data_IF_998745891886
#
_entry.id   IF_998745891886
#
_cell.length_a   1.000
_cell.length_b   1.000
_cell.length_c   1.000
_cell.angle_alpha   90.00
_cell.angle_beta   90.00
_cell.angle_gamma   90.00
#
_symmetry.space_group_name_H-M   'P 1'
#
loop_
_entity.id
_entity.type
_entity.pdbx_description
1 polymer ?
#
# COMPACT_ATOMS: atom_id res chain seq x y z
N UNK A 1 -3.41 -21.88 45.42
CA UNK A 1 -4.31 -21.39 44.63
C UNK A 1 -3.68 -20.77 43.26
N UNK A 2 -3.96 -21.18 41.99
CA UNK A 2 -3.35 -20.62 40.79
C UNK A 2 -3.64 -19.35 40.81
N UNK A 3 -2.66 -18.72 40.32
CA UNK A 3 -3.21 -17.11 39.33
C UNK A 3 -2.99 -17.58 38.16
N UNK A 4 -4.25 -17.52 37.38
CA UNK A 4 -4.31 -17.23 35.99
C UNK A 4 -4.06 -15.80 35.87
N UNK A 5 -3.27 -15.34 34.82
CA UNK A 5 -3.11 -14.26 34.63
C UNK A 5 -3.49 -13.94 33.36
N UNK A 6 -4.68 -13.00 33.05
CA UNK A 6 -5.17 -12.82 32.07
C UNK A 6 -4.35 -12.09 30.82
N UNK A 7 -4.07 -13.45 29.61
CA UNK A 7 -3.75 -13.32 28.31
C UNK A 7 -4.52 -12.95 27.18
N UNK A 8 -5.49 -12.41 27.50
CA UNK A 8 -6.78 -11.42 26.49
C UNK A 8 -6.09 -10.23 25.83
N UNK A 9 -5.44 -9.61 26.13
CA UNK A 9 -5.52 -7.63 25.51
C UNK A 9 -4.29 -7.75 24.56
N UNK A 10 -3.45 -8.93 23.84
CA UNK A 10 -2.98 -8.65 23.01
C UNK A 10 -3.61 -9.03 21.33
N UNK A 11 -4.83 -10.14 21.89
CA UNK A 11 -5.12 -10.14 20.40
C UNK A 11 -6.03 -9.08 19.89
N UNK A 12 -6.56 -8.64 20.29
CA UNK A 12 -7.98 -7.64 20.29
C UNK A 12 -7.01 -6.54 19.40
N UNK A 13 -5.97 -5.71 19.36
CA UNK A 13 -5.51 -4.86 19.24
C UNK A 13 -4.20 -5.35 17.93
N UNK A 14 -4.51 -6.28 17.87
CA UNK A 14 -3.92 -7.10 16.07
C UNK A 14 -4.90 -7.04 15.09
N UNK A 15 -5.92 -7.08 15.58
CA UNK A 15 -7.50 -7.46 14.93
C UNK A 15 -8.22 -5.69 13.93
N UNK A 16 -8.00 -4.96 14.57
CA UNK A 16 -8.14 -3.85 13.96
C UNK A 16 -7.06 -3.36 12.51
N UNK A 17 -6.17 -3.23 13.18
CA UNK A 17 -5.31 -2.81 11.77
C UNK A 17 -5.77 -3.84 10.72
N UNK A 18 -5.61 -5.01 10.70
CA UNK A 18 -6.03 -6.07 9.70
C UNK A 18 -7.70 -5.73 8.92
N UNK A 19 -8.31 -4.97 9.48
CA UNK A 19 -9.57 -4.90 8.95
C UNK A 19 -9.81 -3.87 7.91
N UNK A 20 -9.24 -2.40 8.32
CA UNK A 20 -9.08 -1.52 7.54
C UNK A 20 -8.23 -1.68 5.82
N UNK A 21 -7.61 -2.03 5.62
CA UNK A 21 -6.64 -2.81 4.28
C UNK A 21 -7.67 -3.94 3.62
N UNK A 22 -8.40 -4.76 4.59
CA UNK A 22 -8.47 -6.04 4.45
C UNK A 22 -9.17 -6.30 2.81
N UNK A 23 -10.15 -5.22 2.16
CA UNK A 23 -10.54 -5.48 1.02
C UNK A 23 -8.90 -5.21 -0.31
N UNK A 24 -8.24 -4.06 0.03
CA UNK A 24 -7.29 -3.99 -0.67
C UNK A 24 -6.40 -5.59 -1.00
N UNK A 25 -6.00 -5.91 0.08
CA UNK A 25 -5.84 -7.25 0.62
C UNK A 25 -6.38 -8.68 -0.28
N UNK A 26 -7.39 -8.63 -0.55
CA UNK A 26 -8.05 -9.30 -0.79
C UNK A 26 -8.41 -9.48 -2.36
N UNK A 27 -7.95 -7.99 -2.99
CA UNK A 27 -8.08 -7.70 -4.18
C UNK A 27 -6.73 -8.24 -4.43
N UNK A 28 -5.87 -7.76 -3.85
CA UNK A 28 -4.18 -8.25 -4.42
C UNK A 28 -4.09 -9.79 -4.37
N UNK A 29 -4.54 -10.80 -3.35
CA UNK A 29 -4.41 -12.31 -3.06
C UNK A 29 -5.62 -12.59 -4.79
N UNK A 30 -6.62 -11.74 -5.21
CA UNK A 30 -7.44 -12.33 -6.02
C UNK A 30 -6.64 -12.29 -7.26
N UNK A 31 -6.11 -11.16 -7.36
CA UNK A 31 -5.28 -10.78 -9.01
C UNK A 31 -3.54 -11.17 -9.18
N UNK A 32 -2.94 -11.67 -7.73
CA UNK A 32 -1.93 -12.70 -7.83
C UNK A 32 -2.34 -13.95 -8.26
N UNK A 33 -3.46 -14.60 -7.99
CA UNK A 33 -3.32 -16.04 -8.53
C UNK A 33 -3.66 -16.29 -9.91
N UNK A 34 -4.75 -15.06 -10.61
CA UNK A 34 -5.27 -15.11 -11.55
C UNK A 34 -3.91 -14.59 -12.48
N UNK A 35 -2.71 -13.74 -12.13
CA UNK A 35 -2.01 -13.92 -13.24
C UNK A 35 -0.59 -14.77 -13.37
N UNK A 36 -0.77 -15.76 -11.35
CA UNK A 36 0.01 -16.97 -11.82
C UNK A 36 -0.20 -18.03 -12.58
N UNK A 37 -1.92 -18.43 -12.81
CA UNK A 37 -2.63 -19.04 -13.57
C UNK A 37 -2.15 -18.79 -14.64
N UNK A 38 -2.64 -17.36 -15.21
CA UNK A 38 -2.28 -17.08 -16.91
C UNK A 38 -0.93 -17.62 -17.14
N UNK A 39 0.42 -17.12 -16.16
CA UNK A 39 1.73 -17.42 -16.53
C UNK A 39 1.97 -19.06 -16.87
N UNK A 40 1.09 -19.71 -15.74
CA UNK A 40 1.56 -21.19 -15.65
C UNK A 40 0.71 -21.53 -17.42
N UNK A 41 -0.24 -20.62 -17.36
CA UNK A 41 -1.09 -21.34 -18.83
C UNK A 41 -0.27 -21.32 -20.03
N UNK A 42 1.25 -20.05 -20.28
CA UNK A 42 1.38 -19.50 -20.85
C UNK A 42 2.61 -20.30 -21.23
N UNK A 43 3.21 -20.89 -20.10
CA UNK A 43 4.27 -22.20 -19.68
C UNK A 43 3.78 -23.13 -20.69
N UNK A 44 2.65 -23.50 -20.41
CA UNK A 44 2.50 -24.75 -21.21
C UNK A 44 2.10 -24.73 -22.60
N UNK A 45 1.31 -23.75 -23.42
CA UNK A 45 0.87 -23.41 -24.33
C UNK A 45 2.66 -22.57 -25.46
N UNK A 46 3.49 -22.65 -24.38
CA UNK A 46 4.97 -22.04 -25.09
C UNK A 46 5.77 -23.68 -25.42
N UNK A 47 5.30 -24.88 -24.96
CA UNK A 47 5.77 -26.20 -24.17
C UNK A 47 5.73 -26.45 -25.50
N UNK A 48 4.20 -26.83 -25.88
CA UNK A 48 3.70 -27.22 -26.45
C UNK A 48 3.88 -27.16 -27.90
N UNK A 49 4.88 -26.46 -28.51
CA UNK A 49 5.02 -25.00 -29.91
C UNK A 49 6.39 -25.40 -30.40
N UNK A 50 6.78 -25.55 -31.67
CA UNK A 50 7.55 -26.05 -32.65
C UNK A 50 8.28 -24.85 -33.41
N UNK A 51 7.27 -23.47 -33.75
CA UNK A 51 7.33 -22.63 -34.26
C UNK A 51 7.59 -21.00 -33.52
N UNK A 52 8.47 -20.13 -34.28
CA UNK A 52 8.87 -19.10 -33.57
C UNK A 52 7.72 -18.47 -33.78
N UNK A 53 7.19 -18.06 -35.33
CA UNK A 53 6.36 -17.01 -35.18
C UNK A 53 5.12 -17.45 -34.34
N UNK A 54 4.51 -18.70 -34.12
CA UNK A 54 3.63 -18.64 -33.30
C UNK A 54 3.81 -19.01 -31.67
N UNK A 55 5.12 -18.82 -31.38
CA UNK A 55 5.71 -17.85 -30.19
C UNK A 55 5.55 -16.43 -30.00
N UNK A 56 5.80 -15.36 -30.93
CA UNK A 56 5.48 -14.19 -30.99
C UNK A 56 3.66 -14.06 -30.81
N UNK A 57 3.53 -14.82 -31.46
CA UNK A 57 1.37 -14.27 -31.14
C UNK A 57 1.18 -14.50 -29.65
N UNK A 58 1.53 -16.19 -28.96
CA UNK A 58 1.46 -16.12 -27.50
C UNK A 58 1.91 -15.10 -26.73
N UNK A 59 3.14 -14.47 -27.14
CA UNK A 59 3.88 -13.75 -25.86
C UNK A 59 3.15 -12.55 -26.24
N UNK A 60 2.52 -12.25 -27.25
CA UNK A 60 1.64 -10.71 -27.56
C UNK A 60 0.06 -11.14 -26.69
N UNK A 61 -0.29 -12.07 -26.65
CA UNK A 61 -1.57 -12.67 -26.39
C UNK A 61 -1.88 -12.21 -24.69
N UNK A 62 -0.34 -13.13 -24.52
CA UNK A 62 -0.19 -12.92 -22.96
C UNK A 62 -0.47 -11.68 -22.12
N UNK A 63 0.56 -11.03 -22.86
CA UNK A 63 1.07 -9.85 -22.65
C UNK A 63 0.26 -8.43 -22.78
N UNK A 64 -1.14 -8.80 -23.64
CA UNK A 64 -2.32 -8.01 -23.28
C UNK A 64 -3.07 -8.81 -22.28
N UNK A 65 -3.35 -9.80 -22.16
CA UNK A 65 -3.78 -10.21 -21.25
C UNK A 65 -3.61 -10.08 -19.44
N UNK A 66 -2.33 -9.86 -19.28
CA UNK A 66 -1.66 -9.30 -18.02
C UNK A 66 -1.96 -8.04 -18.24
N UNK A 67 -2.03 -6.73 -19.35
CA UNK A 67 -1.75 -5.73 -18.93
C UNK A 67 -3.85 -5.22 -18.29
N UNK A 68 -4.76 -6.16 -19.49
CA UNK A 68 -5.70 -6.36 -18.82
C UNK A 68 -5.97 -6.59 -17.32
N UNK A 69 -5.59 -7.24 -16.83
CA UNK A 69 -5.98 -8.10 -15.70
C UNK A 69 -5.22 -6.65 -14.21
N UNK A 70 -4.08 -6.20 -14.80
CA UNK A 70 -3.46 -5.09 -14.39
C UNK A 70 -4.09 -3.63 -14.52
N UNK A 71 -5.24 -3.30 -14.72
CA UNK A 71 -5.72 -2.60 -14.89
C UNK A 71 -7.45 -2.74 -14.92
N UNK A 72 -7.66 -3.78 -14.62
CA UNK A 72 -8.88 -4.30 -13.41
C UNK A 72 -8.50 -4.67 -12.29
N UNK A 73 -6.93 -5.02 -11.92
CA UNK A 73 -7.06 -5.04 -10.55
C UNK A 73 -7.11 -3.24 -10.15
N UNK A 74 -6.64 -2.54 -10.80
CA UNK A 74 -6.54 -0.76 -10.11
C UNK A 74 -7.25 -0.66 -10.35
N UNK A 75 -8.45 -0.62 -10.98
CA UNK A 75 -9.51 -0.35 -11.27
C UNK A 75 -10.58 -0.75 -9.83
N UNK A 76 -10.15 -1.97 -9.14
CA UNK A 76 -10.82 -2.38 -7.70
C UNK A 76 -10.38 -1.52 -6.52
N UNK A 77 -8.73 -1.61 -7.19
CA UNK A 77 -8.03 -1.31 -5.79
C UNK A 77 -8.89 0.14 -5.63
N UNK A 78 -8.86 1.44 -6.71
CA UNK A 78 -9.28 2.27 -6.67
C UNK A 78 -10.68 2.65 -5.73
N UNK A 79 -11.81 1.90 -6.00
CA UNK A 79 -12.76 1.78 -5.77
C UNK A 79 -12.92 1.56 -3.87
N UNK A 80 -11.73 0.36 -3.82
CA UNK A 80 -11.67 0.33 -2.67
C UNK A 80 -10.96 1.50 -1.54
N UNK A 81 -10.11 1.65 -2.12
CA UNK A 81 -9.56 3.03 -1.74
C UNK A 81 -10.54 4.42 -1.29
N UNK A 82 -11.50 3.92 -2.60
CA UNK A 82 -12.36 5.61 -1.97
C UNK A 82 -13.42 5.03 -0.70
N UNK A 83 -14.05 3.90 -0.11
CA UNK A 83 -14.22 3.43 0.79
C UNK A 83 -13.45 3.62 1.64
N UNK A 84 -12.36 3.17 1.90
CA UNK A 84 -11.22 3.49 3.11
C UNK A 84 -11.40 4.85 3.25
N UNK A 85 -10.78 5.81 2.44
CA UNK A 85 -10.95 7.53 2.60
C UNK A 85 -12.47 8.15 3.29
N UNK A 86 -13.48 7.08 2.78
CA UNK A 86 -15.13 7.82 3.11
C UNK A 86 -15.07 7.17 4.51
N UNK A 87 -14.62 6.17 5.21
CA UNK A 87 -14.68 5.77 6.06
C UNK A 87 -13.75 6.62 7.18
N UNK A 88 -12.80 6.45 7.01
CA UNK A 88 -11.66 7.57 7.91
C UNK A 88 -12.39 8.85 8.10
N UNK A 89 -12.70 9.81 7.12
CA UNK A 89 -13.73 10.81 6.86
C UNK A 89 -14.57 10.87 8.32
N UNK A 90 -15.85 9.92 7.95
CA UNK A 90 -16.55 9.93 8.84
C UNK A 90 -16.14 9.81 10.55
N UNK A 91 -14.76 9.10 10.76
CA UNK A 91 -14.22 9.18 11.98
C UNK A 91 -13.55 10.79 12.97
N UNK A 92 -14.56 11.38 13.59
CA UNK A 92 -13.87 12.56 13.48
C UNK A 92 -12.36 12.62 14.46
N UNK A 93 -11.42 13.12 13.10
CA UNK A 93 -10.01 13.03 13.45
C UNK A 93 -9.57 13.87 14.21
N UNK A 94 -9.64 14.49 15.40
CA UNK A 94 -9.16 15.37 16.08
C UNK A 94 -7.68 15.52 16.31
N UNK A 95 -7.39 16.71 14.79
CA UNK A 95 -5.60 16.58 14.43
C UNK A 95 -5.02 17.47 15.89
N UNK A 96 -5.96 18.23 16.85
CA UNK A 96 -6.13 18.90 17.98
C UNK A 96 -4.56 17.54 18.30
N UNK A 97 -5.01 16.50 18.58
CA UNK A 97 -4.20 15.22 19.50
C UNK A 97 -2.89 15.07 19.00
N UNK A 98 -2.77 15.07 17.17
CA UNK A 98 -1.62 14.79 17.07
C UNK A 98 -0.06 15.83 17.79
N UNK A 99 0.59 15.01 18.65
CA UNK A 99 1.81 15.84 18.69
C UNK A 99 2.65 16.26 18.28
N UNK A 100 3.19 17.70 18.32
CA UNK A 100 4.73 18.07 17.27
C UNK A 100 5.45 17.68 18.28
N UNK A 101 7.05 17.00 17.55
CA UNK A 101 7.57 16.14 18.27
C UNK A 101 8.71 17.05 18.59
N UNK A 102 8.74 17.20 20.09
CA UNK A 102 10.01 18.42 20.47
C UNK A 102 11.26 17.68 20.59
N UNK A 103 12.25 17.81 20.62
CA UNK A 103 13.34 16.75 21.17
C UNK A 103 13.69 16.65 22.73
N UNK A 104 12.89 15.82 23.60
CA UNK A 104 13.58 15.11 24.47
C UNK A 104 13.02 13.73 24.76
N UNK A 105 13.29 12.75 24.91
CA UNK A 105 12.55 11.44 25.20
C UNK A 105 12.18 11.13 23.95
N UNK A 106 12.21 11.29 22.90
CA UNK A 106 10.99 10.90 21.53
C UNK A 106 11.88 10.06 20.95
N UNK A 107 11.06 9.11 20.30
CA UNK A 107 11.01 7.94 19.76
C UNK A 107 10.57 7.96 18.03
N UNK A 108 10.87 8.48 16.94
CA UNK A 108 10.02 8.60 15.65
C UNK A 108 9.74 7.37 14.83
N UNK A 109 8.73 7.17 14.73
CA UNK A 109 7.66 5.67 14.29
C UNK A 109 9.34 5.32 13.22
N UNK A 110 9.26 4.01 13.01
CA UNK A 110 9.98 3.25 12.36
C UNK A 110 9.78 2.41 11.47
N UNK A 111 9.66 2.02 10.17
CA UNK A 111 9.49 0.96 8.92
C UNK A 111 9.91 -0.62 9.70
N UNK A 112 9.67 -1.54 10.17
CA UNK A 112 10.06 -2.77 11.44
C UNK A 112 11.35 -3.43 10.02
N UNK A 113 11.11 -3.21 8.76
CA UNK A 113 11.79 -3.61 7.81
C UNK A 113 12.76 -2.69 6.98
N UNK A 114 12.97 -1.26 7.84
CA UNK A 114 13.70 -0.55 7.35
C UNK A 114 13.10 0.43 6.29
N UNK A 115 14.05 1.45 6.79
CA UNK A 115 13.50 2.66 5.33
C UNK A 115 13.95 1.78 3.90
N UNK A 116 14.81 1.29 3.43
CA UNK A 116 15.16 1.23 2.32
C UNK A 116 14.03 -0.31 1.74
N UNK A 117 13.30 -0.58 2.46
CA UNK A 117 12.55 -1.60 2.20
C UNK A 117 11.41 -1.30 1.98
N UNK A 118 10.69 -0.03 3.02
CA UNK A 118 9.68 0.83 2.43
C UNK A 118 9.91 1.58 1.25
N UNK A 119 10.73 1.85 0.88
CA UNK A 119 10.88 2.40 -0.47
C UNK A 119 10.50 1.56 -1.62
N UNK A 120 11.05 0.22 -1.57
CA UNK A 120 11.01 -0.45 -2.53
C UNK A 120 9.51 -1.26 -2.55
N UNK A 121 9.05 -1.40 -1.08
CA UNK A 121 7.77 -1.43 -1.41
C UNK A 121 6.58 -0.66 -1.70
N UNK A 122 6.81 -0.07 -1.57
CA UNK A 122 6.43 1.76 -2.31
C UNK A 122 5.98 1.89 -3.43
N UNK A 123 7.49 1.66 -4.04
CA UNK A 123 7.75 1.68 -5.38
C UNK A 123 7.13 0.48 -6.45
N UNK A 124 7.17 -0.73 -5.88
CA UNK A 124 6.49 -2.04 -6.17
C UNK A 124 4.97 -1.46 -6.27
N UNK A 125 4.64 -1.03 -5.29
CA UNK A 125 2.93 -1.57 -5.31
C UNK A 125 2.54 0.11 -6.63
N UNK A 126 3.67 0.82 -6.50
CA UNK A 126 2.91 1.67 -7.59
C UNK A 126 2.73 1.71 -9.29
N UNK A 127 1.32 1.70 -9.84
CA UNK A 127 0.94 1.57 -10.68
C UNK A 127 0.86 3.27 -11.80
N UNK A 128 2.34 2.70 -12.53
CA UNK A 128 3.04 3.85 -13.13
C UNK A 128 1.68 4.24 -14.39
N UNK A 129 1.26 3.11 -15.04
CA UNK A 129 0.77 3.64 -16.21
C UNK A 129 -0.89 4.02 -16.24
N UNK A 130 -1.51 3.99 -15.09
CA UNK A 130 -2.49 5.05 -14.39
C UNK A 130 -1.93 6.29 -14.46
N UNK A 131 -0.87 6.36 -14.88
CA UNK A 131 -0.61 8.41 -14.70
C UNK A 131 -0.20 8.89 -15.69
N UNK A 132 -1.58 9.62 -16.26
CA UNK A 132 -1.19 10.87 -17.29
C UNK A 132 -0.38 12.23 -17.08
N UNK A 133 0.53 12.37 -18.00
CA UNK A 133 1.57 13.66 -18.07
C UNK A 133 2.57 12.93 -18.64
N UNK A 134 3.83 13.67 -18.66
CA UNK A 134 4.99 13.79 -19.15
C UNK A 134 5.73 14.85 -18.43
N UNK A 135 7.18 13.92 -18.66
CA UNK A 135 8.19 14.83 -17.75
C UNK A 135 8.43 14.56 -16.32
N UNK A 136 8.98 15.17 -15.43
CA UNK A 136 8.72 15.54 -13.73
C UNK A 136 7.57 15.60 -13.47
N UNK A 137 7.47 14.77 -12.56
CA UNK A 137 6.11 15.46 -11.81
C UNK A 137 6.35 15.07 -9.82
N UNK A 138 6.10 15.51 -9.24
CA UNK A 138 6.00 15.35 -7.82
C UNK A 138 4.71 15.47 -7.28
N UNK A 139 4.92 14.30 -5.87
CA UNK A 139 4.09 14.60 -5.20
C UNK A 139 4.54 14.19 -3.55
N UNK A 140 3.50 15.28 -2.70
CA UNK A 140 4.11 15.09 -1.12
C UNK A 140 2.78 13.78 -0.62
N UNK A 141 3.81 12.68 0.36
CA UNK A 141 2.65 11.79 0.40
C UNK A 141 2.57 12.44 2.06
N UNK A 142 1.53 12.67 2.83
CA UNK A 142 1.28 12.63 4.32
C UNK A 142 0.23 11.84 4.80
N UNK A 143 1.19 11.06 5.85
CA UNK A 143 0.18 10.28 6.65
C UNK A 143 0.31 9.97 8.49
N UNK A 144 -0.70 8.86 8.99
CA UNK A 144 -0.55 9.47 10.05
C UNK A 144 -0.43 8.20 10.22
N UNK A 145 0.50 7.48 11.46
CA UNK A 145 0.93 6.51 11.95
C UNK A 145 0.46 6.28 13.21
N UNK A 146 -0.69 5.42 13.53
CA UNK A 146 -1.14 5.13 14.87
C UNK A 146 -0.41 4.88 15.73
N UNK A 147 -0.96 4.34 17.12
CA UNK A 147 -0.26 4.26 17.87
C UNK A 147 -0.34 2.48 17.93
N UNK A 148 -0.90 1.53 17.39
CA UNK A 148 -1.19 0.48 17.11
C UNK A 148 -0.01 0.26 15.88
N UNK A 149 0.80 1.21 15.01
CA UNK A 149 1.71 1.03 13.88
C UNK A 149 1.06 1.02 12.60
N UNK A 150 -0.60 0.82 12.65
CA UNK A 150 -1.36 0.96 11.58
C UNK A 150 -1.09 2.43 10.72
N UNK A 151 -1.04 2.74 9.64
CA UNK A 151 -1.15 3.79 8.72
C UNK A 151 -2.84 4.37 8.14
N UNK A 152 -3.29 5.59 8.52
CA UNK A 152 -4.56 5.92 7.99
C UNK A 152 -3.98 7.37 7.62
N UNK A 153 -5.26 7.82 7.28
CA UNK A 153 -5.22 9.27 6.74
C UNK A 153 -4.18 9.96 5.74
N UNK A 154 -4.17 8.43 4.71
CA UNK A 154 -3.16 9.09 3.54
C UNK A 154 -3.67 10.00 2.69
N UNK A 155 -2.81 10.81 2.58
CA UNK A 155 -3.13 12.21 1.24
C UNK A 155 -1.68 12.61 0.45
N UNK A 156 -2.07 12.35 -1.02
CA UNK A 156 -0.72 12.77 -1.55
C UNK A 156 -1.08 14.30 -2.50
N UNK A 157 -0.33 14.74 -2.25
CA UNK A 157 -0.40 16.41 -2.62
C UNK A 157 0.10 17.14 -3.53
N UNK A 158 0.44 17.04 -5.11
CA UNK A 158 0.54 17.73 -5.82
C UNK A 158 -0.06 17.77 -7.11
N UNK A 159 0.67 18.51 -8.23
CA UNK A 159 -0.21 19.11 -9.47
C UNK A 159 -0.86 18.02 -10.17
N UNK A 160 -0.50 16.39 -10.07
CA UNK A 160 -0.98 15.60 -10.95
C UNK A 160 -1.56 14.62 -10.45
N UNK A 161 -2.87 14.79 -10.17
CA UNK A 161 -4.04 13.84 -9.45
C UNK A 161 -3.75 12.56 -9.21
N UNK A 162 -3.79 11.95 -10.64
CA UNK A 162 -3.64 10.46 -11.31
C UNK A 162 -2.10 10.12 -10.27
N UNK A 163 -1.50 11.04 -10.35
CA UNK A 163 -0.07 10.16 -9.67
C UNK A 163 -0.32 10.38 -7.96
N UNK A 164 -0.66 11.11 -7.42
CA UNK A 164 -1.65 11.66 -6.10
C UNK A 164 -1.69 10.16 -6.05
N UNK A 165 -2.94 9.72 -6.12
CA UNK A 165 -4.04 8.55 -5.95
C UNK A 165 -2.84 7.37 -5.85
N UNK A 166 -2.76 7.38 -6.95
CA UNK A 166 -1.93 5.98 -7.28
C UNK A 166 -0.69 6.11 -5.90
N UNK A 167 -0.08 7.03 -5.74
CA UNK A 167 1.18 6.94 -4.51
C UNK A 167 0.19 6.87 -2.95
N UNK A 168 -1.10 7.93 -2.91
CA UNK A 168 -2.13 6.75 -2.06
C UNK A 168 -2.41 5.52 -1.84
N UNK A 169 -2.94 5.04 -3.11
CA UNK A 169 -2.99 3.95 -3.00
C UNK A 169 -1.35 2.60 -3.05
N UNK A 170 -0.57 3.13 -3.38
CA UNK A 170 0.72 2.63 -3.25
C UNK A 170 0.91 2.08 -1.83
N UNK A 171 0.96 3.65 -0.92
CA UNK A 171 1.01 3.24 0.44
C UNK A 171 0.38 2.41 1.55
N UNK A 172 -1.13 2.74 1.22
CA UNK A 172 -2.21 1.49 1.76
C UNK A 172 -1.99 -0.01 1.48
N UNK A 173 -1.47 -0.19 0.14
CA UNK A 173 -0.88 -1.41 -0.16
C UNK A 173 0.29 -1.93 0.47
N UNK A 174 1.16 -1.22 1.17
CA UNK A 174 1.66 -1.80 2.16
C UNK A 174 1.55 -2.35 3.48
N UNK A 175 1.47 -3.91 3.88
CA UNK A 175 0.79 -4.36 4.36
C UNK A 175 1.78 -4.52 6.12
N UNK A 176 2.74 -4.75 6.26
CA UNK A 176 3.63 -4.55 7.16
C UNK A 176 3.30 -3.33 7.95
N UNK A 177 3.98 -3.93 9.62
CA UNK A 177 3.76 -2.80 10.59
C UNK A 177 4.48 -1.95 10.54
N UNK A 178 4.41 -0.59 11.13
CA UNK A 178 5.30 0.41 11.83
C UNK A 178 5.70 0.40 13.46
N UNK A 179 6.47 0.29 13.63
CA UNK A 179 6.85 0.77 15.04
C UNK A 179 6.16 1.96 15.05
N UNK A 180 5.26 1.99 16.09
CA UNK A 180 4.92 3.40 16.57
C UNK A 180 5.77 4.43 17.11
N UNK A 181 6.17 5.80 16.93
CA UNK A 181 6.53 6.80 17.88
C UNK A 181 5.85 6.66 19.21
N UNK A 182 7.35 6.90 19.91
CA UNK A 182 7.06 7.20 21.60
C UNK A 182 7.10 8.55 22.20
N UNK A 183 6.55 9.29 22.80
CA UNK A 183 7.24 10.16 23.86
C UNK A 183 7.04 9.56 25.28
N UNK A 184 8.00 10.22 26.16
CA UNK A 184 8.00 9.73 27.21
C UNK A 184 7.54 8.35 27.82
N UNK A 185 7.83 7.00 26.71
CA UNK A 185 7.73 6.18 27.05
C UNK A 185 6.59 5.32 26.50
N UNK A 186 5.63 6.48 26.34
CA UNK A 186 4.16 6.00 25.59
C UNK A 186 3.82 6.26 24.51
N UNK A 187 2.93 4.92 23.73
CA UNK A 187 2.97 5.22 21.98
C UNK A 187 2.21 6.38 21.65
N UNK A 188 2.27 6.92 20.63
CA UNK A 188 1.70 8.35 20.09
C UNK A 188 1.51 8.09 18.47
N UNK A 189 0.21 8.84 18.03
CA UNK A 189 0.15 9.12 16.88
C UNK A 189 1.41 9.88 16.24
N UNK A 190 1.75 9.66 15.33
CA UNK A 190 3.05 10.80 14.87
C UNK A 190 2.81 10.80 12.83
N UNK A 191 2.49 12.43 12.52
CA UNK A 191 2.60 12.54 11.16
C UNK A 191 3.59 12.49 10.77
N UNK A 192 3.97 11.58 9.33
CA UNK A 192 4.92 11.71 8.21
C UNK A 192 4.90 11.83 6.99
N UNK A 193 6.02 12.10 6.42
CA UNK A 193 6.05 12.99 5.39
C UNK A 193 6.97 12.29 4.45
N UNK A 194 6.56 11.95 3.12
CA UNK A 194 7.26 11.56 2.15
C UNK A 194 7.37 11.76 0.98
N UNK A 195 8.39 12.52 0.62
CA UNK A 195 8.34 13.44 -0.85
C UNK A 195 8.65 11.98 -2.21
N UNK A 196 7.89 12.34 -3.30
CA UNK A 196 7.79 11.38 -4.36
C UNK A 196 7.79 12.19 -5.81
N UNK A 197 8.51 11.54 -6.43
CA UNK A 197 9.24 11.91 -7.83
C UNK A 197 8.95 11.04 -8.69
N UNK A 198 8.26 11.22 -10.07
CA UNK A 198 8.34 10.37 -10.86
C UNK A 198 8.93 10.93 -11.98
N UNK A 199 9.01 10.26 -12.84
CA UNK A 199 9.55 10.65 -14.56
C UNK A 199 9.20 9.92 -15.25
N UNK A 200 8.27 10.67 -15.96
CA UNK A 200 7.64 9.98 -17.51
C UNK A 200 7.90 10.34 -18.55
N UNK A 201 8.44 9.11 -19.31
CA UNK A 201 8.71 9.57 -20.66
C UNK A 201 8.23 9.48 -21.60
#
# INVERSE_FOLDING_TARGET
>A
MKKFFTFLFLFIVSFYFSQQTEGLRMIKKKYDLELENLIVQYKQDIANKAYRKKLKEITRIKDNAVKELEIKRNAEYLEELLKIKTDELNRVFDVSKLQVIDERGEIMPRYSKGNNVFKEELANNFYSEAVKGKGKISCELSFVIERDGSIVNVKGTGENESFNKQAELALYLILDTWEPGRLDGRTVKCRMRVPLTLNLN
#
